data_IF_699753831307
#
_entry.id   IF_699753831307
#
_cell.length_a   1.000
_cell.length_b   1.000
_cell.length_c   1.000
_cell.angle_alpha   90.00
_cell.angle_beta   90.00
_cell.angle_gamma   90.00
#
_symmetry.space_group_name_H-M   'P 1'
#
loop_
_entity.id
_entity.type
_entity.pdbx_description
1 polymer ?
#
# COMPACT_ATOMS: atom_id res chain seq x y z
N UNK A 1 -55.45 22.51 22.81
CA UNK A 1 -54.31 23.35 23.23
C UNK A 1 -52.86 22.37 23.18
N UNK A 2 -52.31 22.53 21.76
CA UNK A 2 -50.75 22.01 21.42
C UNK A 2 -49.83 22.93 22.24
N UNK A 3 -49.44 22.48 23.34
CA UNK A 3 -48.61 23.78 24.12
C UNK A 3 -47.29 23.17 22.89
N UNK A 4 -46.89 24.12 22.20
CA UNK A 4 -45.52 24.49 22.07
C UNK A 4 -44.62 24.67 22.99
N UNK A 5 -43.93 23.40 24.17
CA UNK A 5 -42.93 23.24 24.81
C UNK A 5 -41.61 23.42 24.26
N UNK A 6 -40.30 24.42 24.37
CA UNK A 6 -39.44 24.26 23.69
C UNK A 6 -39.06 22.88 24.65
N UNK A 7 -38.90 21.90 24.11
CA UNK A 7 -37.21 20.98 24.03
C UNK A 7 -36.67 21.58 24.41
N UNK A 8 -35.98 21.53 25.57
CA UNK A 8 -34.62 21.93 26.15
C UNK A 8 -33.37 21.48 26.16
N UNK A 9 -33.24 20.30 26.14
CA UNK A 9 -32.09 19.45 26.06
C UNK A 9 -32.22 17.97 25.49
N UNK A 10 -31.87 17.27 24.48
CA UNK A 10 -32.01 15.94 24.38
C UNK A 10 -30.53 15.61 24.67
N UNK A 11 -30.04 14.65 24.91
CA UNK A 11 -29.35 13.93 25.18
C UNK A 11 -28.91 12.75 25.14
N UNK A 12 -27.97 12.72 24.09
CA UNK A 12 -27.58 10.96 23.08
C UNK A 12 -26.50 10.20 23.63
N UNK A 13 -27.06 9.19 24.04
CA UNK A 13 -25.68 8.12 24.92
C UNK A 13 -25.76 7.00 24.73
N UNK A 14 -24.59 6.23 24.42
CA UNK A 14 -24.46 4.59 23.71
C UNK A 14 -24.02 4.33 25.47
N UNK A 15 -25.07 3.04 25.07
CA UNK A 15 -24.84 2.37 26.21
C UNK A 15 -24.46 0.58 26.09
N UNK A 16 -23.75 0.19 26.59
CA UNK A 16 -23.17 -1.32 26.74
C UNK A 16 -24.24 -2.17 26.57
N UNK A 17 -25.41 -1.87 27.77
CA UNK A 17 -26.54 -2.86 27.80
C UNK A 17 -27.64 -1.88 27.83
N UNK A 18 -28.62 -3.07 27.66
CA UNK A 18 -30.14 -2.79 27.98
C UNK A 18 -29.87 -2.24 29.54
N UNK A 19 -30.10 -2.84 30.39
CA UNK A 19 -30.01 -2.47 31.78
C UNK A 19 -29.09 -1.28 32.61
N UNK A 20 -29.66 -0.71 33.20
CA UNK A 20 -29.12 0.54 34.34
C UNK A 20 -28.13 1.03 33.77
N UNK A 21 -27.38 0.89 33.08
CA UNK A 21 -25.93 1.67 32.47
C UNK A 21 -26.36 3.06 32.34
N UNK A 22 -25.47 4.56 32.79
CA UNK A 22 -25.96 5.34 32.19
C UNK A 22 -25.00 5.03 31.14
N UNK A 23 -24.98 4.73 30.01
CA UNK A 23 -24.08 5.01 28.64
C UNK A 23 -23.50 6.51 28.39
N UNK A 24 -22.45 6.15 27.92
CA UNK A 24 -21.42 7.12 27.52
C UNK A 24 -22.08 8.28 26.39
N UNK A 25 -22.22 9.70 27.64
CA UNK A 25 -22.82 10.49 26.89
C UNK A 25 -22.10 11.00 25.65
N UNK A 26 -22.58 11.48 24.39
CA UNK A 26 -22.05 12.27 23.21
C UNK A 26 -22.34 13.72 23.15
N UNK A 27 -21.52 14.57 24.25
CA UNK A 27 -21.86 15.86 23.94
C UNK A 27 -21.92 16.77 22.86
N UNK A 28 -21.35 16.31 21.93
CA UNK A 28 -21.28 17.00 20.32
C UNK A 28 -22.88 16.91 19.87
N UNK A 29 -23.96 15.93 20.26
CA UNK A 29 -25.18 15.98 19.59
C UNK A 29 -25.85 16.06 20.65
N UNK A 30 -25.74 16.65 21.76
CA UNK A 30 -27.03 16.70 22.33
C UNK A 30 -27.57 18.86 22.36
N UNK A 31 -28.55 18.99 22.45
CA UNK A 31 -29.62 19.97 22.27
C UNK A 31 -30.04 19.39 20.43
N UNK A 32 -29.74 18.40 19.70
CA UNK A 32 -30.10 18.18 18.55
C UNK A 32 -30.89 17.06 18.61
N UNK A 33 -32.01 16.80 17.52
CA UNK A 33 -33.09 16.27 17.30
C UNK A 33 -32.66 15.05 16.60
N UNK A 34 -31.90 15.22 16.04
CA UNK A 34 -31.04 14.06 15.44
C UNK A 34 -29.07 13.60 15.70
N UNK A 35 -29.00 12.66 15.81
CA UNK A 35 -27.73 11.77 15.71
C UNK A 35 -27.30 11.12 14.64
N UNK A 36 -26.06 11.10 14.16
CA UNK A 36 -25.57 10.35 13.40
C UNK A 36 -24.74 9.17 13.69
N UNK A 37 -25.59 8.42 13.63
CA UNK A 37 -24.61 6.86 14.18
C UNK A 37 -23.21 7.07 14.06
N UNK A 38 -21.96 6.65 14.64
CA UNK A 38 -20.85 6.54 14.57
C UNK A 38 -20.22 5.48 14.52
N UNK A 39 -18.80 5.14 13.94
CA UNK A 39 -18.50 3.80 14.04
C UNK A 39 -18.50 3.16 15.40
N UNK A 40 -17.79 4.18 16.61
CA UNK A 40 -17.91 3.47 17.91
C UNK A 40 -19.31 3.16 18.24
N UNK A 41 -20.31 3.74 18.04
CA UNK A 41 -22.06 3.19 18.38
C UNK A 41 -22.11 1.15 18.12
N UNK A 42 -21.57 1.08 16.84
CA UNK A 42 -21.61 -0.35 17.01
C UNK A 42 -21.18 -1.16 17.85
N UNK A 43 -22.39 -2.15 17.84
CA UNK A 43 -22.40 -3.15 18.99
C UNK A 43 -23.23 -2.25 20.41
N UNK A 44 -23.54 -1.38 20.63
CA UNK A 44 -23.86 -0.59 21.32
C UNK A 44 -25.38 -0.34 21.61
N UNK A 45 -26.07 -0.07 22.58
CA UNK A 45 -27.62 0.59 21.86
C UNK A 45 -27.61 2.24 22.33
N UNK A 46 -28.18 2.76 21.69
CA UNK A 46 -28.52 4.04 21.39
C UNK A 46 -29.73 4.65 22.41
N UNK A 47 -29.64 5.32 22.97
CA UNK A 47 -30.10 6.13 24.13
C UNK A 47 -30.65 7.85 23.68
N UNK A 48 -32.11 8.71 23.89
CA UNK A 48 -32.09 9.45 23.90
C UNK A 48 -32.98 9.50 25.20
N UNK A 49 -32.52 10.96 25.83
CA UNK A 49 -32.83 11.53 27.28
C UNK A 49 -33.70 12.73 26.63
N UNK A 50 -34.47 13.50 26.85
CA UNK A 50 -35.25 14.60 26.55
C UNK A 50 -36.12 14.88 28.04
N UNK A 51 -35.28 16.21 28.21
CA UNK A 51 -35.61 16.98 29.47
C UNK A 51 -36.58 18.14 29.10
N UNK A 52 -38.16 18.17 29.23
CA UNK A 52 -39.35 19.41 28.73
C UNK A 52 -38.70 20.09 29.41
N UNK A 53 -38.77 21.84 29.26
CA UNK A 53 -38.41 23.17 29.95
C UNK A 53 -39.89 23.60 29.02
N UNK A 54 -40.83 24.33 30.28
CA UNK A 54 -41.42 25.59 29.94
C UNK A 54 -40.86 26.72 29.77
N UNK A 55 -41.77 27.70 28.91
CA UNK A 55 -41.40 28.95 28.91
C UNK A 55 -40.77 29.75 29.81
N UNK A 56 -41.26 29.83 31.10
CA UNK A 56 -40.82 30.39 32.45
C UNK A 56 -40.12 29.74 33.15
N UNK A 57 -39.06 28.75 32.03
CA UNK A 57 -37.45 28.19 33.00
C UNK A 57 -37.82 26.78 33.72
N UNK A 58 -39.22 26.19 33.87
CA UNK A 58 -39.74 25.24 34.72
C UNK A 58 -39.22 24.25 34.07
N UNK A 59 -38.29 23.32 34.86
CA UNK A 59 -37.73 21.88 34.13
C UNK A 59 -38.52 20.66 34.34
N UNK A 60 -39.16 20.02 33.71
CA UNK A 60 -39.63 18.71 34.08
C UNK A 60 -39.23 17.50 34.04
N UNK A 61 -39.77 16.61 34.19
CA UNK A 61 -39.07 14.95 34.25
C UNK A 61 -38.81 14.63 33.06
N UNK A 62 -37.26 13.96 33.41
CA UNK A 62 -36.77 13.23 32.05
C UNK A 62 -37.58 12.00 31.51
N UNK A 63 -37.43 12.01 30.14
CA UNK A 63 -38.16 10.86 29.59
C UNK A 63 -36.95 10.08 28.41
N UNK A 64 -36.57 8.91 29.02
CA UNK A 64 -35.78 8.45 28.56
C UNK A 64 -36.09 6.73 27.12
N UNK A 65 -36.05 6.88 25.68
CA UNK A 65 -36.02 6.65 24.85
C UNK A 65 -34.87 5.66 24.53
N UNK A 66 -35.08 4.46 24.90
CA UNK A 66 -33.66 3.20 24.20
C UNK A 66 -34.17 2.49 23.00
N UNK A 67 -33.50 2.49 22.20
CA UNK A 67 -33.03 1.51 20.75
C UNK A 67 -33.44 0.35 20.98
N UNK A 68 -34.69 -0.13 20.78
CA UNK A 68 -34.95 -1.92 21.02
C UNK A 68 -33.37 -2.61 20.61
N UNK A 69 -32.75 -1.97 19.56
CA UNK A 69 -31.71 -2.97 18.88
C UNK A 69 -30.36 -2.61 19.07
N UNK A 70 -29.42 -3.44 19.35
CA UNK A 70 -27.78 -2.85 19.11
C UNK A 70 -27.70 -2.24 17.66
N UNK A 71 -27.03 -1.29 17.83
CA UNK A 71 -26.26 -0.94 16.02
C UNK A 71 -25.67 -1.42 15.25
N UNK A 72 -26.09 -2.03 14.44
CA UNK A 72 -25.48 -3.62 13.51
C UNK A 72 -24.16 -2.53 12.31
N UNK A 73 -23.64 -2.91 12.64
CA UNK A 73 -22.29 -2.49 11.13
C UNK A 73 -22.83 -2.88 9.71
N UNK A 74 -22.74 -1.90 9.06
CA UNK A 74 -22.85 -1.52 7.68
C UNK A 74 -22.30 -2.39 6.88
N UNK A 75 -23.52 -3.27 5.66
CA UNK A 75 -22.81 -3.98 4.65
C UNK A 75 -21.05 -3.43 4.12
N UNK A 76 -20.19 -4.12 3.87
CA UNK A 76 -18.97 -3.62 3.86
C UNK A 76 -19.03 -2.98 2.22
N UNK A 77 -18.29 -1.97 2.30
CA UNK A 77 -18.04 -1.09 0.48
C UNK A 77 -17.19 -0.30 1.05
N UNK A 78 -16.21 -0.31 -0.64
CA UNK A 78 -15.43 0.85 -0.79
C UNK A 78 -16.34 2.44 -0.86
N UNK A 79 -15.65 3.18 -0.29
CA UNK A 79 -16.04 4.22 -0.96
C UNK A 79 -15.32 5.02 -2.20
N UNK A 80 -14.18 4.63 -2.20
CA UNK A 80 -13.03 5.32 -2.98
C UNK A 80 -11.83 3.79 -3.12
N UNK A 81 -11.32 3.78 -4.30
CA UNK A 81 -10.28 3.04 -4.57
C UNK A 81 -9.22 3.53 -5.78
N UNK A 82 -8.20 4.00 -5.41
CA UNK A 82 -6.88 4.55 -6.27
C UNK A 82 -5.73 3.62 -6.31
N UNK A 83 -5.16 3.49 -7.45
CA UNK A 83 -3.65 3.38 -7.39
C UNK A 83 -2.92 4.32 -7.07
N UNK A 84 -1.85 4.31 -6.05
CA UNK A 84 -0.61 5.67 -6.06
C UNK A 84 0.41 4.64 -6.26
N UNK A 85 1.67 5.37 -7.31
CA UNK A 85 2.69 5.29 -7.51
C UNK A 85 2.95 5.82 -8.82
N UNK A 86 4.65 5.30 -9.51
CA UNK A 86 4.96 5.69 -10.85
C UNK A 86 4.60 4.33 -11.51
N UNK A 87 4.27 5.31 -12.78
CA UNK A 87 4.14 3.51 -14.03
C UNK A 87 5.59 3.28 -14.62
N UNK A 88 6.86 3.30 -13.85
CA UNK A 88 7.71 2.80 -14.21
C UNK A 88 8.05 1.20 -13.55
N UNK A 89 9.11 0.30 -13.95
CA UNK A 89 9.14 -0.67 -13.72
C UNK A 89 10.33 -0.71 -12.61
N UNK A 90 10.55 -1.78 -11.62
CA UNK A 90 10.94 -1.37 -10.53
C UNK A 90 10.72 -1.06 -9.50
N UNK A 91 9.64 0.17 -9.97
CA UNK A 91 8.74 0.75 -8.44
C UNK A 91 7.80 -0.12 -8.13
N UNK A 92 7.39 0.33 -6.74
CA UNK A 92 5.82 -0.18 -6.31
C UNK A 92 4.66 0.67 -6.29
N UNK A 93 3.27 0.35 -6.73
CA UNK A 93 2.05 0.61 -6.74
C UNK A 93 1.55 0.18 -5.85
N UNK A 94 0.56 1.07 -4.59
CA UNK A 94 0.31 0.87 -4.04
C UNK A 94 -1.51 1.35 -3.93
N UNK A 95 -2.46 0.49 -3.13
CA UNK A 95 -3.25 0.96 -3.23
C UNK A 95 -3.98 1.91 -1.97
N UNK A 96 -4.28 2.81 -2.11
CA UNK A 96 -5.16 3.74 -1.30
C UNK A 96 -6.58 3.74 -1.42
N UNK A 97 -7.40 3.45 -0.52
CA UNK A 97 -9.14 3.15 -0.46
C UNK A 97 -9.69 3.65 0.68
N UNK A 98 -10.37 4.09 0.91
CA UNK A 98 -12.15 4.51 2.00
C UNK A 98 -12.85 3.23 1.92
N UNK A 99 -12.65 2.33 3.49
CA UNK A 99 -13.37 1.65 3.57
C UNK A 99 -14.77 1.81 4.26
N UNK A 100 -16.33 1.48 4.20
CA UNK A 100 -17.29 2.10 4.99
C UNK A 100 -18.04 0.03 5.52
N UNK A 101 -18.81 -0.20 6.74
CA UNK A 101 -19.46 -0.72 6.89
C UNK A 101 -18.54 -1.80 7.99
N UNK A 102 -18.59 -0.96 9.48
CA UNK A 102 -18.26 -1.74 10.61
C UNK A 102 -16.57 -1.64 10.40
N UNK A 103 -15.64 -2.52 11.10
CA UNK A 103 -14.53 -2.76 11.18
C UNK A 103 -14.03 -3.87 10.01
N UNK A 104 -12.68 -3.35 9.15
CA UNK A 104 -12.25 -3.63 8.26
C UNK A 104 -11.59 -4.83 8.76
N UNK A 105 -11.54 -6.06 7.82
CA UNK A 105 -11.35 -7.03 8.09
C UNK A 105 -9.83 -7.03 6.85
N UNK A 106 -9.61 -8.52 6.50
CA UNK A 106 -8.58 -8.62 5.52
C UNK A 106 -9.39 -8.70 4.24
N UNK A 107 -8.99 -7.74 3.58
CA UNK A 107 -9.77 -7.12 2.25
C UNK A 107 -9.00 -8.18 0.98
N UNK A 108 -9.92 -8.44 -0.21
CA UNK A 108 -8.77 -8.88 -0.75
C UNK A 108 -8.73 -8.30 -2.10
N UNK A 109 -7.44 -8.52 -2.87
CA UNK A 109 -6.41 -7.77 -3.85
C UNK A 109 -6.65 -8.95 -5.18
N UNK A 110 -7.12 -8.14 -5.91
CA UNK A 110 -6.22 -8.92 -7.63
C UNK A 110 -5.89 -8.15 -8.45
N UNK A 111 -4.41 -8.03 -9.03
CA UNK A 111 -3.59 -6.64 -9.79
C UNK A 111 -4.26 -7.19 -11.54
N UNK A 112 -4.31 -6.60 -12.40
CA UNK A 112 -4.22 -7.31 -13.61
C UNK A 112 -3.70 -6.09 -14.86
N UNK A 113 -3.60 -7.13 -15.64
CA UNK A 113 -2.46 -6.15 -16.81
C UNK A 113 -3.48 -6.18 -18.24
N UNK A 114 -3.58 -4.96 -18.76
CA UNK A 114 -4.43 -4.19 -19.89
C UNK A 114 -3.29 -3.93 -21.20
N UNK A 115 -3.61 -5.01 -21.96
CA UNK A 115 -2.75 -4.81 -23.14
C UNK A 115 -3.73 -3.29 -24.38
N UNK A 116 -2.90 -2.69 -25.49
CA UNK A 116 -3.65 -1.78 -25.94
C UNK A 116 -4.71 -2.28 -26.86
N UNK A 117 -4.80 -3.24 -26.87
CA UNK A 117 -6.54 -4.10 -27.42
C UNK A 117 -7.23 -4.41 -26.64
N UNK A 118 -7.18 -3.98 -25.51
CA UNK A 118 -8.34 -4.21 -24.49
C UNK A 118 -8.17 -5.45 -23.29
N UNK A 119 -6.99 -6.29 -23.93
CA UNK A 119 -7.29 -7.76 -23.23
C UNK A 119 -6.58 -7.58 -22.09
N UNK A 120 -7.62 -7.72 -21.01
CA UNK A 120 -7.18 -8.14 -19.65
C UNK A 120 -6.78 -8.98 -19.08
N UNK A 121 -5.74 -9.42 -18.39
CA UNK A 121 -5.04 -10.63 -17.64
C UNK A 121 -4.83 -10.69 -16.31
N UNK A 122 -4.85 -11.14 -15.55
CA UNK A 122 -4.94 -11.30 -14.07
C UNK A 122 -3.35 -11.48 -14.14
N UNK A 123 -2.48 -10.80 -12.83
CA UNK A 123 -1.30 -10.91 -12.20
C UNK A 123 -1.38 -12.11 -11.34
N UNK A 124 -0.84 -13.30 -11.83
CA UNK A 124 -0.57 -14.43 -10.59
C UNK A 124 0.42 -13.77 -9.10
N UNK A 125 -0.08 -14.48 -8.31
CA UNK A 125 0.51 -14.04 -7.27
C UNK A 125 0.52 -12.68 -6.67
N UNK A 126 0.05 -11.67 -7.20
CA UNK A 126 -0.28 -10.32 -6.67
C UNK A 126 -1.50 -9.99 -6.12
N UNK A 127 -1.85 -10.82 -4.61
CA UNK A 127 -2.63 -11.04 -4.03
C UNK A 127 -2.76 -9.71 -2.57
N UNK A 128 -1.64 -8.80 -2.16
CA UNK A 128 -1.71 -7.60 -1.83
C UNK A 128 -1.78 -5.90 -2.02
N UNK A 129 -2.60 -5.13 -1.55
CA UNK A 129 -2.51 -4.17 -1.27
C UNK A 129 -1.18 -3.19 -2.31
N UNK A 130 0.05 -3.93 -2.61
CA UNK A 130 1.30 -3.14 -3.28
C UNK A 130 1.22 -4.86 -4.08
N UNK A 131 1.88 -3.77 -5.22
CA UNK A 131 2.34 -4.36 -6.61
C UNK A 131 3.41 -3.84 -7.01
N UNK A 132 4.68 -4.69 -7.05
CA UNK A 132 6.07 -4.27 -8.05
C UNK A 132 5.78 -4.29 -9.31
N UNK A 133 6.12 -3.25 -9.77
CA UNK A 133 6.40 -3.72 -11.48
C UNK A 133 7.67 -4.25 -11.81
N UNK A 134 7.10 -4.96 -12.70
CA UNK A 134 8.38 -5.79 -13.55
C UNK A 134 8.28 -5.59 -14.82
N UNK A 135 9.60 -6.47 -15.17
CA UNK A 135 9.22 -6.36 -17.15
C UNK A 135 8.25 -6.72 -18.03
N UNK A 136 7.97 -7.68 -17.34
CA UNK A 136 6.64 -8.32 -17.72
C UNK A 136 4.94 -7.31 -17.73
N UNK A 137 5.51 -5.91 -17.21
CA UNK A 137 4.50 -5.15 -17.16
C UNK A 137 4.83 -4.29 -18.19
N UNK A 138 5.66 -3.74 -18.77
CA UNK A 138 5.96 -2.94 -19.72
C UNK A 138 5.12 -2.92 -20.59
N UNK A 139 4.81 -1.67 -21.23
CA UNK A 139 3.67 -1.57 -22.20
C UNK A 139 2.40 -1.84 -21.81
N UNK A 140 1.93 -2.28 -20.56
CA UNK A 140 0.57 -2.68 -20.39
C UNK A 140 0.25 -1.30 -19.59
N UNK A 141 -1.36 -1.20 -19.26
CA UNK A 141 -1.91 -0.81 -18.00
C UNK A 141 -1.59 -1.77 -17.54
N UNK A 142 -1.98 -1.10 -15.93
CA UNK A 142 -2.34 -1.63 -14.67
C UNK A 142 -3.39 -1.25 -14.10
N UNK A 143 -4.06 -2.17 -13.40
CA UNK A 143 -5.37 -1.58 -12.37
C UNK A 143 -5.52 -2.94 -11.29
N UNK A 144 -6.30 -2.67 -10.08
CA UNK A 144 -6.47 -3.39 -9.43
C UNK A 144 -7.97 -3.92 -8.98
N UNK A 145 -8.82 -4.94 -8.55
CA UNK A 145 -9.71 -5.14 -8.15
C UNK A 145 -9.67 -5.08 -6.78
N UNK A 146 -10.47 -4.99 -6.01
CA UNK A 146 -10.70 -5.24 -4.26
C UNK A 146 -12.24 -5.64 -3.84
N UNK A 147 -11.93 -6.92 -3.28
CA UNK A 147 -13.06 -7.18 -2.29
C UNK A 147 -13.46 -6.87 -1.24
N UNK A 148 -13.93 -5.67 -0.59
CA UNK A 148 -14.13 -5.47 0.62
C UNK A 148 -14.39 -6.40 1.81
N UNK A 149 -13.47 -7.21 2.69
CA UNK A 149 -14.01 -7.93 3.68
C UNK A 149 -13.99 -7.32 4.97
N UNK A 150 -15.21 -7.24 6.17
CA UNK A 150 -15.17 -6.99 7.64
C UNK A 150 -14.42 -8.33 8.08
N UNK A 151 -13.69 -7.77 9.73
CA UNK A 151 -13.81 -8.37 10.68
C UNK A 151 -14.48 -9.99 11.12
N UNK A 152 -15.82 -9.72 10.47
CA UNK A 152 -16.85 -10.54 11.01
C UNK A 152 -16.76 -11.53 9.76
N UNK A 153 -16.19 -11.27 8.42
CA UNK A 153 -16.07 -12.17 7.27
C UNK A 153 -17.26 -11.36 6.10
N UNK A 154 -18.27 -10.91 6.46
CA UNK A 154 -19.11 -10.16 5.49
C UNK A 154 -18.45 -9.19 4.60
N UNK A 155 -18.56 -9.88 3.33
CA UNK A 155 -18.13 -9.60 2.20
C UNK A 155 -18.85 -8.67 0.62
N UNK A 156 -18.28 -7.22 0.67
CA UNK A 156 -18.89 -6.37 -0.02
C UNK A 156 -18.95 -6.31 -1.27
N UNK A 157 -19.47 -5.63 -2.10
CA UNK A 157 -19.62 -5.52 -4.20
C UNK A 157 -17.85 -5.24 -4.24
N UNK A 158 -17.12 -6.36 -5.14
CA UNK A 158 -15.75 -5.51 -5.56
C UNK A 158 -15.86 -4.80 -6.71
N UNK A 159 -14.66 -3.80 -6.27
CA UNK A 159 -14.63 -2.47 -7.04
C UNK A 159 -13.18 -2.67 -7.66
N UNK A 160 -13.53 -2.06 -9.34
CA UNK A 160 -12.12 -1.83 -9.83
C UNK A 160 -11.29 -0.69 -9.91
N UNK A 161 -10.25 -0.55 -10.21
CA UNK A 161 -9.51 0.98 -9.61
C UNK A 161 -9.55 1.77 -11.31
N UNK A 162 -9.32 2.90 -11.31
CA UNK A 162 -8.80 3.40 -12.24
C UNK A 162 -7.56 2.75 -12.62
N UNK A 163 -6.94 2.52 -14.21
CA UNK A 163 -6.02 2.11 -14.72
C UNK A 163 -4.75 3.28 -14.53
N UNK A 164 -3.29 2.46 -14.40
CA UNK A 164 -2.30 3.09 -14.38
C UNK A 164 -1.24 2.87 -15.81
N UNK A 165 -0.42 3.86 -16.50
CA UNK A 165 0.09 3.24 -17.39
C UNK A 165 0.29 4.05 -18.77
N UNK A 166 1.15 3.48 -20.07
CA UNK A 166 0.84 2.36 -19.75
C UNK A 166 2.77 2.48 -19.48
N UNK A 167 2.89 1.47 -18.60
CA UNK A 167 4.09 0.93 -17.84
C UNK A 167 5.33 1.50 -18.47
N UNK A 168 6.19 2.10 -18.41
CA UNK A 168 7.37 2.17 -19.02
C UNK A 168 8.80 1.64 -18.27
N UNK A 169 9.75 1.27 -19.00
CA UNK A 169 10.95 0.79 -18.81
C UNK A 169 12.29 1.65 -18.05
N UNK A 170 12.38 1.21 -16.38
CA UNK A 170 12.86 2.02 -15.98
C UNK A 170 14.26 2.41 -15.98
N UNK A 171 15.04 3.20 -15.68
CA UNK A 171 16.47 3.60 -15.80
C UNK A 171 17.28 2.36 -15.18
N UNK A 172 18.36 1.82 -16.36
CA UNK A 172 19.10 0.38 -16.32
C UNK A 172 19.62 0.49 -14.58
N UNK A 173 19.78 -0.72 -14.06
CA UNK A 173 20.33 -0.60 -12.78
C UNK A 173 21.41 -2.69 -12.59
N UNK A 174 21.85 -2.33 -11.60
CA UNK A 174 22.38 -3.34 -11.10
C UNK A 174 22.15 -3.78 -9.84
N UNK A 175 20.78 -4.24 -9.32
CA UNK A 175 20.73 -4.61 -7.98
C UNK A 175 21.49 -5.41 -7.03
N UNK A 176 22.25 -6.05 -7.84
CA UNK A 176 23.30 -6.90 -7.44
C UNK A 176 24.20 -7.53 -7.91
N UNK A 177 25.63 -7.14 -7.08
CA UNK A 177 26.87 -7.76 -7.88
C UNK A 177 27.80 -8.36 -7.24
N UNK A 178 28.08 -9.65 -6.96
CA UNK A 178 28.80 -10.76 -6.37
C UNK A 178 30.11 -11.27 -7.49
N UNK A 179 31.04 -11.45 -6.72
CA UNK A 179 32.54 -12.08 -6.81
C UNK A 179 31.95 -14.05 -6.76
N UNK A 180 32.51 -14.56 -7.53
CA UNK A 180 32.19 -16.49 -7.94
C UNK A 180 33.70 -16.39 -7.84
N UNK A 181 34.08 -17.70 -7.44
CA UNK A 181 35.71 -18.08 -6.78
C UNK A 181 36.33 -17.72 -5.98
N UNK A 182 37.17 -17.66 -5.77
CA UNK A 182 38.06 -17.74 -4.39
C UNK A 182 39.32 -16.40 -4.77
N UNK A 183 39.87 -15.83 -3.79
CA UNK A 183 40.43 -14.27 -3.97
C UNK A 183 41.95 -15.31 -3.69
N UNK A 184 42.26 -16.12 -4.07
CA UNK A 184 43.74 -16.33 -4.08
C UNK A 184 44.54 -16.20 -5.41
N UNK A 185 45.71 -16.40 -4.70
CA UNK A 185 46.45 -16.20 -6.22
C UNK A 185 46.36 -17.79 -7.36
N UNK A 186 46.37 -17.69 -8.42
CA UNK A 186 46.50 -18.73 -9.16
C UNK A 186 44.76 -19.30 -9.91
N UNK A 187 44.05 -18.54 -9.28
CA UNK A 187 42.77 -18.65 -8.97
C UNK A 187 42.13 -18.12 -10.67
N UNK A 188 40.68 -18.10 -10.67
CA UNK A 188 39.98 -17.24 -11.48
C UNK A 188 38.86 -17.08 -10.81
N UNK A 189 38.23 -15.98 -10.67
CA UNK A 189 37.22 -14.90 -10.32
C UNK A 189 36.62 -14.48 -11.85
N UNK A 190 35.24 -15.08 -11.48
CA UNK A 190 34.05 -14.32 -11.91
C UNK A 190 32.78 -13.42 -11.29
N UNK A 191 31.95 -13.48 -11.97
CA UNK A 191 30.98 -12.21 -10.92
C UNK A 191 29.55 -12.77 -11.63
N UNK A 192 28.44 -13.07 -10.36
CA UNK A 192 27.31 -12.76 -10.90
C UNK A 192 26.46 -10.76 -10.87
N UNK A 193 25.63 -10.86 -12.00
CA UNK A 193 25.52 -9.27 -11.65
C UNK A 193 24.19 -10.00 -12.18
N UNK A 194 22.95 -9.14 -11.46
CA UNK A 194 21.30 -8.66 -11.64
C UNK A 194 21.11 -7.59 -12.68
N UNK A 195 20.42 -7.36 -13.27
CA UNK A 195 19.60 -6.61 -14.41
C UNK A 195 18.50 -6.32 -13.79
N UNK A 196 18.03 -4.82 -13.44
CA UNK A 196 17.01 -4.10 -14.07
C UNK A 196 17.00 -2.93 -14.39
N UNK A 197 15.74 -2.70 -15.35
CA UNK A 197 15.00 -0.80 -16.05
C UNK A 197 14.93 -1.93 -17.46
N UNK A 198 14.31 -2.37 -18.11
CA UNK A 198 13.72 -2.94 -19.45
C UNK A 198 14.08 -3.80 -19.55
N UNK A 199 14.19 -4.00 -21.20
CA UNK A 199 15.50 -5.35 -22.16
C UNK A 199 16.83 -4.83 -21.60
N UNK A 200 17.59 -5.87 -20.95
CA UNK A 200 18.75 -6.04 -20.89
C UNK A 200 19.66 -6.00 -22.15
N UNK A 201 20.49 -4.72 -22.70
CA UNK A 201 21.23 -4.75 -23.73
C UNK A 201 22.61 -5.04 -23.32
N UNK A 202 23.80 -4.75 -24.01
CA UNK A 202 25.15 -5.11 -24.22
C UNK A 202 25.80 -4.41 -23.09
N UNK A 203 25.39 -4.82 -21.75
CA UNK A 203 26.21 -4.66 -20.25
C UNK A 203 27.74 -5.14 -20.38
N UNK A 204 28.49 -3.63 -19.83
CA UNK A 204 30.17 -3.74 -19.93
C UNK A 204 30.83 -4.42 -18.42
N UNK A 205 31.42 -4.99 -18.12
CA UNK A 205 32.20 -5.00 -16.89
C UNK A 205 33.69 -4.82 -17.21
N UNK A 206 34.78 -3.76 -16.31
CA UNK A 206 35.96 -3.33 -16.18
C UNK A 206 36.11 -4.28 -14.87
N UNK A 207 37.61 -4.94 -15.21
CA UNK A 207 38.32 -5.04 -13.77
C UNK A 207 39.44 -4.09 -13.47
N UNK A 208 39.60 -3.86 -12.02
CA UNK A 208 40.90 -2.82 -11.76
C UNK A 208 41.39 -3.63 -10.63
N UNK A 209 42.76 -3.40 -10.45
CA UNK A 209 43.78 -3.41 -9.60
C UNK A 209 44.44 -2.03 -9.12
N UNK A 210 43.35 -1.88 -7.83
CA UNK A 210 44.06 -0.70 -7.02
C UNK A 210 45.24 -0.62 -6.61
N UNK A 211 46.39 0.57 -6.73
CA UNK A 211 47.34 0.58 -6.47
C UNK A 211 47.33 1.31 -4.57
N UNK A 212 48.22 1.30 -4.25
CA UNK A 212 48.40 1.97 -2.50
C UNK A 212 48.80 3.08 -2.90
N UNK A 213 48.48 4.23 -4.03
CA UNK A 213 48.91 5.41 -4.12
C UNK A 213 46.58 6.11 -4.74
N UNK A 214 46.04 4.89 -4.93
CA UNK A 214 44.67 5.18 -4.78
C UNK A 214 44.28 5.32 -6.59
N UNK A 215 45.35 5.09 -6.89
CA UNK A 215 44.48 5.20 -8.68
C UNK A 215 44.62 3.85 -9.31
N UNK A 216 43.66 3.62 -10.37
CA UNK A 216 42.79 2.65 -10.57
C UNK A 216 43.75 1.75 -11.70
N UNK A 217 44.39 0.89 -12.24
CA UNK A 217 44.89 -0.25 -13.22
C UNK A 217 43.99 -0.87 -13.70
N UNK A 218 43.56 -0.41 -14.95
CA UNK A 218 42.76 -1.85 -15.93
C UNK A 218 43.31 -2.63 -16.12
N UNK A 219 42.52 -3.95 -15.70
CA UNK A 219 43.48 -5.37 -16.29
C UNK A 219 42.55 -5.81 -17.15
N UNK A 220 43.49 -6.22 -17.92
CA UNK A 220 42.79 -6.90 -18.87
C UNK A 220 42.35 -8.24 -18.86
N UNK A 221 41.01 -8.53 -18.88
CA UNK A 221 40.04 -10.13 -18.37
C UNK A 221 38.79 -9.41 -19.30
N UNK A 222 38.37 -10.38 -19.45
CA UNK A 222 37.17 -11.10 -20.08
C UNK A 222 36.21 -10.87 -19.37
N UNK A 223 35.55 -11.87 -18.99
CA UNK A 223 34.54 -12.50 -18.41
C UNK A 223 35.14 -12.87 -16.95
N UNK A 224 36.48 -13.61 -16.58
CA UNK A 224 37.31 -14.16 -15.84
C UNK A 224 38.21 -13.36 -15.89
N UNK A 225 38.91 -13.13 -14.26
CA UNK A 225 39.89 -12.45 -14.08
C UNK A 225 40.66 -13.84 -13.54
N UNK A 226 41.49 -13.77 -13.96
CA UNK A 226 42.88 -14.69 -13.37
C UNK A 226 44.13 -13.80 -12.51
N UNK A 227 43.42 -14.04 -11.04
CA UNK A 227 44.61 -13.72 -10.40
C UNK A 227 46.23 -14.45 -10.30
N UNK A 228 46.92 -13.39 -10.15
CA UNK A 228 48.49 -13.56 -10.42
C UNK A 228 48.91 -13.36 -9.08
N UNK A 229 50.12 -13.86 -8.79
CA UNK A 229 51.00 -12.67 -8.20
C UNK A 229 51.23 -11.54 -7.62
N UNK A 230 51.28 -10.90 -9.19
CA UNK A 230 50.99 -9.46 -8.85
C UNK A 230 49.66 -8.87 -7.89
N UNK A 231 48.71 -9.49 -8.03
CA UNK A 231 47.35 -9.33 -7.31
C UNK A 231 47.33 -9.66 -6.01
N UNK A 232 48.45 -10.28 -5.29
CA UNK A 232 48.96 -10.79 -3.50
C UNK A 232 48.97 -9.52 -3.10
N UNK A 233 47.90 -9.61 -2.03
CA UNK A 233 47.79 -7.88 -1.65
C UNK A 233 47.30 -6.34 -1.83
N UNK A 234 46.45 -6.62 -2.99
CA UNK A 234 45.93 -5.72 -4.08
C UNK A 234 44.36 -5.41 -4.11
N UNK A 235 44.09 -4.61 -3.79
CA UNK A 235 42.56 -4.51 -4.28
C UNK A 235 41.78 -4.87 -5.62
N UNK A 236 40.86 -5.76 -5.30
CA UNK A 236 40.55 -5.76 -7.11
C UNK A 236 39.37 -5.24 -6.84
N UNK A 237 39.08 -4.61 -7.67
CA UNK A 237 37.83 -4.08 -8.37
C UNK A 237 36.94 -4.03 -9.47
N UNK A 238 35.47 -4.54 -9.38
CA UNK A 238 35.13 -4.61 -10.80
C UNK A 238 34.18 -3.77 -10.92
N UNK A 239 33.99 -3.22 -11.96
CA UNK A 239 33.26 -1.66 -12.48
C UNK A 239 31.77 -2.58 -13.25
N UNK A 240 30.80 -2.71 -13.01
CA UNK A 240 29.78 -2.94 -13.84
C UNK A 240 29.29 -1.90 -14.66
N UNK A 241 28.53 -1.53 -15.43
CA UNK A 241 27.57 -0.66 -16.26
C UNK A 241 26.62 -1.18 -16.55
N UNK A 242 25.39 -1.62 -16.15
CA UNK A 242 24.12 -2.41 -17.09
C UNK A 242 24.04 -1.07 -18.05
N UNK A 243 23.42 -1.74 -19.10
CA UNK A 243 23.05 -0.86 -20.32
C UNK A 243 21.73 -1.64 -20.80
N UNK A 244 20.37 -0.73 -21.43
CA UNK A 244 19.49 -1.39 -21.94
C UNK A 244 19.70 -1.56 -23.53
N UNK A 245 18.46 -2.04 -23.87
CA UNK A 245 18.53 -2.51 -25.85
C UNK A 245 18.29 -1.35 -26.20
N UNK A 246 18.34 0.07 -26.26
CA UNK A 246 18.19 0.85 -26.39
C UNK A 246 19.62 1.90 -25.95
N UNK A 247 20.30 1.33 -25.63
CA UNK A 247 21.89 1.98 -25.32
C UNK A 247 21.62 2.73 -24.02
N UNK A 248 20.79 3.08 -23.52
CA UNK A 248 20.79 4.10 -22.06
C UNK A 248 21.41 3.07 -20.91
N UNK A 249 22.55 4.15 -20.71
CA UNK A 249 23.49 3.48 -19.25
C UNK A 249 22.94 3.38 -18.28
N UNK A 250 23.00 2.79 -17.27
CA UNK A 250 22.59 2.71 -15.92
C UNK A 250 23.71 3.64 -15.40
N UNK A 251 23.58 4.29 -13.98
CA UNK A 251 24.13 4.94 -12.97
C UNK A 251 24.73 3.94 -12.41
N UNK A 252 26.09 3.93 -12.31
CA UNK A 252 26.83 3.36 -11.45
C UNK A 252 26.33 3.35 -9.92
N UNK A 253 26.09 1.99 -9.51
CA UNK A 253 26.21 1.85 -8.08
C UNK A 253 27.27 2.77 -7.44
N UNK A 254 26.97 3.34 -6.53
CA UNK A 254 28.31 3.79 -5.75
C UNK A 254 28.18 3.24 -4.35
#
# INVERSE_FOLDING_TARGET
MRGNGKLAYVVVSLCPKVESDFGTLIPEVSGFLQYRISKDAIGKFVSFQCTPMRDDGIVGEPRTCLGQERVRPGSPRLLSLQIVGTAVEGTSLSVEKKYWGGEEGNSVFRWFRMSSDGTQIEVNDASTASYKLSVDDIGFFVSVSCEPVRRDWARGPIVLSEQIGPIIAGPPTCPSLEFLGSMMEGQSLSFVASYSGGEKGNCFHEWFRLKSNGSKEKLKADEFLNLTIEDVGKVIELVYTPVRNDGIRGILGV
#
